data_IF_930901261571
#
_entry.id   IF_930901261571
#
_cell.length_a   1.000
_cell.length_b   1.000
_cell.length_c   1.000
_cell.angle_alpha   90.00
_cell.angle_beta   90.00
_cell.angle_gamma   90.00
#
_symmetry.space_group_name_H-M   'P 1'
#
loop_
_entity.id
_entity.type
_entity.pdbx_description
1 polymer ?
#
# COMPACT_ATOMS: atom_id res chain seq x y z
N UNK A 1 -13.30 -0.69 18.49
CA UNK A 1 -12.49 -1.67 18.74
C UNK A 1 -11.15 -1.42 18.03
N UNK A 2 -10.08 -1.35 19.33
CA UNK A 2 -9.07 -0.57 18.88
C UNK A 2 -8.28 -2.05 18.31
N UNK A 3 -7.58 -1.02 17.02
CA UNK A 3 -6.24 -1.93 16.06
C UNK A 3 -5.53 -2.61 17.28
N UNK A 4 -5.48 -4.08 16.96
CA UNK A 4 -3.72 -4.50 18.23
C UNK A 4 -2.94 -3.72 18.06
N UNK A 5 -2.65 -3.47 19.42
CA UNK A 5 -1.81 -1.97 19.48
C UNK A 5 -0.06 -2.75 18.96
N UNK A 6 0.12 -4.05 18.68
CA UNK A 6 1.22 -4.40 18.23
C UNK A 6 1.84 -3.97 16.74
N UNK A 7 0.68 -4.08 16.15
CA UNK A 7 0.71 -3.40 14.19
C UNK A 7 0.71 -1.97 14.33
N UNK A 8 0.13 -1.58 14.96
CA UNK A 8 0.43 -0.09 15.00
C UNK A 8 1.70 0.83 15.53
N UNK A 9 2.06 0.03 16.75
CA UNK A 9 2.78 0.79 17.74
C UNK A 9 4.27 0.07 17.04
N UNK A 10 4.52 -0.59 16.51
CA UNK A 10 5.60 -1.60 15.84
C UNK A 10 5.99 -1.69 14.41
N UNK A 11 4.53 -0.27 13.73
CA UNK A 11 4.80 -0.46 12.85
C UNK A 11 6.21 -0.05 11.70
N UNK A 12 6.71 -0.50 11.00
CA UNK A 12 8.06 -0.81 10.33
C UNK A 12 8.25 1.31 9.81
N UNK A 13 9.17 1.34 10.20
CA UNK A 13 9.68 2.84 9.19
C UNK A 13 10.71 2.39 7.76
N UNK A 14 10.59 3.20 7.13
CA UNK A 14 11.27 2.90 5.77
C UNK A 14 12.62 1.86 5.89
N UNK A 15 13.28 2.61 6.76
CA UNK A 15 14.98 2.30 7.57
C UNK A 15 14.73 0.88 8.16
N UNK A 16 13.76 0.18 8.68
CA UNK A 16 13.39 -1.00 9.39
C UNK A 16 12.94 -1.92 9.18
N UNK A 17 12.92 -1.77 7.81
CA UNK A 17 12.30 -3.24 6.45
C UNK A 17 13.17 -3.99 7.01
N UNK A 18 12.88 -5.48 6.95
CA UNK A 18 13.64 -6.46 6.94
C UNK A 18 14.76 -6.72 5.88
N UNK A 19 14.12 -6.26 4.67
CA UNK A 19 14.65 -6.49 3.39
C UNK A 19 15.68 -5.91 2.94
N UNK A 20 16.59 -5.47 2.53
CA UNK A 20 17.75 -4.41 2.80
C UNK A 20 17.39 -4.14 1.30
N UNK A 21 17.45 -4.99 0.40
CA UNK A 21 17.39 -4.73 -1.43
C UNK A 21 15.55 -3.96 -1.39
N UNK A 22 14.75 -4.18 -0.47
CA UNK A 22 13.94 -3.47 -0.79
C UNK A 22 13.62 -2.11 -0.09
N UNK A 23 14.45 -2.02 0.93
CA UNK A 23 14.55 -0.51 1.45
C UNK A 23 15.18 0.64 0.79
N UNK A 24 16.65 0.02 -0.35
CA UNK A 24 17.43 0.58 -0.76
C UNK A 24 16.60 1.02 -2.35
N UNK A 25 15.56 0.25 -2.42
CA UNK A 25 14.45 0.28 -4.01
C UNK A 25 13.72 1.35 -3.78
N UNK A 26 13.08 1.55 -2.50
CA UNK A 26 12.17 2.10 -1.80
C UNK A 26 12.24 3.88 -1.53
N UNK A 27 14.27 3.90 -1.01
CA UNK A 27 14.98 5.27 -0.59
C UNK A 27 15.06 5.53 -2.25
N UNK A 28 15.09 5.01 -3.07
CA UNK A 28 15.52 5.86 -4.24
C UNK A 28 14.20 6.50 -4.75
N UNK A 29 13.26 6.67 -4.96
CA UNK A 29 11.83 6.72 -4.72
C UNK A 29 11.17 7.69 -3.89
N UNK A 30 12.35 8.37 -2.88
CA UNK A 30 11.71 9.01 -2.02
C UNK A 30 11.87 10.56 -2.72
N UNK A 31 10.68 11.34 -2.98
CA UNK A 31 10.95 12.78 -3.69
C UNK A 31 10.32 12.80 -4.68
N UNK A 32 9.88 12.16 -5.84
CA UNK A 32 9.32 11.88 -6.72
C UNK A 32 8.14 10.94 -6.68
N UNK A 33 7.00 11.59 -7.48
CA UNK A 33 6.14 10.34 -7.98
C UNK A 33 6.02 9.20 -8.49
N UNK A 34 6.90 8.64 -7.93
CA UNK A 34 6.97 7.46 -9.24
C UNK A 34 6.35 6.26 -8.73
N UNK A 35 5.23 5.36 -9.51
CA UNK A 35 4.42 4.29 -9.38
C UNK A 35 5.30 3.13 -9.05
N UNK A 36 4.79 2.42 -8.06
CA UNK A 36 5.69 0.96 -7.68
C UNK A 36 4.80 -0.12 -7.77
N UNK A 37 5.27 -1.07 -8.03
CA UNK A 37 4.63 -2.53 -8.13
C UNK A 37 5.58 -3.17 -7.10
N UNK A 38 4.97 -3.32 -5.61
CA UNK A 38 5.41 -4.36 -4.86
C UNK A 38 4.88 -5.57 -4.98
N UNK A 39 5.72 -6.89 -5.53
CA UNK A 39 5.59 -7.81 -5.88
C UNK A 39 5.96 -8.94 -4.96
N UNK A 40 5.45 -10.10 -4.19
CA UNK A 40 5.95 -11.28 -3.85
C UNK A 40 4.61 -11.76 -3.14
N UNK A 41 5.09 -13.09 -2.16
CA UNK A 41 3.81 -13.76 -1.52
C UNK A 41 3.04 -12.87 -0.24
N UNK A 42 2.45 -13.45 -0.04
CA UNK A 42 1.50 -13.34 1.15
C UNK A 42 2.78 -13.42 2.39
N UNK A 43 2.18 -11.96 3.44
CA UNK A 43 2.85 -12.04 4.58
C UNK A 43 4.46 -11.38 4.56
N UNK A 44 4.81 -11.02 3.53
CA UNK A 44 6.26 -10.43 3.17
C UNK A 44 6.20 -8.48 3.48
N UNK A 45 5.05 -8.12 3.99
CA UNK A 45 5.46 -7.15 4.50
C UNK A 45 4.98 -6.02 3.11
N UNK A 46 4.27 -6.58 1.98
CA UNK A 46 4.09 -5.68 1.08
C UNK A 46 3.33 -3.95 0.95
N UNK A 47 2.00 -4.03 1.86
CA UNK A 47 1.39 -3.59 1.99
C UNK A 47 2.02 -2.41 3.57
N UNK A 48 2.72 -3.14 4.47
CA UNK A 48 3.97 -2.13 4.86
C UNK A 48 4.97 -1.45 5.29
N UNK A 49 5.49 -2.03 3.97
CA UNK A 49 6.51 -1.39 3.23
C UNK A 49 5.55 0.38 2.43
N UNK A 50 5.07 -0.02 1.70
CA UNK A 50 4.05 0.95 1.05
C UNK A 50 3.88 2.10 1.80
N UNK A 51 3.17 1.56 3.28
CA UNK A 51 2.72 2.73 4.16
C UNK A 51 4.39 3.56 5.22
N UNK A 52 5.13 2.43 5.11
CA UNK A 52 6.51 2.73 5.60
C UNK A 52 7.12 4.33 4.52
N UNK A 53 6.89 3.94 3.36
CA UNK A 53 7.41 4.90 2.13
C UNK A 53 6.11 6.19 2.63
N UNK A 54 5.16 5.80 2.56
CA UNK A 54 4.17 7.00 2.67
C UNK A 54 4.37 7.80 3.65
N UNK A 55 4.99 7.43 4.90
CA UNK A 55 5.38 7.99 5.92
C UNK A 55 6.18 8.68 5.88
N UNK A 56 7.24 8.31 5.22
CA UNK A 56 9.12 8.64 4.86
C UNK A 56 8.47 10.25 3.65
N UNK A 57 7.71 10.03 3.03
CA UNK A 57 6.79 10.95 1.53
C UNK A 57 6.23 11.87 2.14
N UNK A 58 5.10 11.92 3.05
CA UNK A 58 4.42 12.40 3.31
C UNK A 58 4.09 13.18 5.07
N UNK A 59 4.46 14.44 5.19
CA UNK A 59 4.60 15.01 6.48
C UNK A 59 3.24 15.12 7.11
N UNK A 60 1.91 14.56 6.05
CA UNK A 60 0.79 14.21 6.65
C UNK A 60 0.24 13.15 5.79
N UNK A 61 0.59 11.56 6.47
CA UNK A 61 0.63 10.64 6.12
C UNK A 61 -1.01 10.19 5.59
N UNK A 62 -1.97 10.92 7.14
CA UNK A 62 -3.47 10.05 7.44
C UNK A 62 -4.19 11.20 5.86
N UNK A 63 -4.07 12.11 5.69
CA UNK A 63 -4.31 13.12 4.32
C UNK A 63 -4.01 12.80 3.03
N UNK A 64 -2.54 12.72 3.15
CA UNK A 64 -1.80 12.23 1.68
C UNK A 64 -1.94 10.46 1.08
N UNK A 65 -1.98 10.09 2.20
CA UNK A 65 -2.13 8.01 1.91
C UNK A 65 -3.82 7.93 1.58
N UNK A 66 -3.64 7.52 0.36
CA UNK A 66 -5.48 6.69 0.06
C UNK A 66 -5.05 5.75 -0.51
N UNK A 67 -5.75 4.50 1.01
CA UNK A 67 -5.26 3.06 0.49
C UNK A 67 -6.63 2.91 0.64
N UNK A 68 -6.91 2.15 -0.52
CA UNK A 68 -7.83 1.24 -0.99
C UNK A 68 -7.51 -0.31 -1.32
N UNK A 69 -7.76 -1.48 -0.07
CA UNK A 69 -7.66 -2.77 -0.87
C UNK A 69 -8.92 -3.32 -1.42
N UNK A 70 -8.19 -3.68 -2.79
CA UNK A 70 -9.33 -3.64 -3.74
C UNK A 70 -10.43 -5.28 -3.92
N UNK A 71 -9.64 -6.14 -3.16
CA UNK A 71 -10.50 -7.29 -2.60
C UNK A 71 -11.25 -6.90 -2.20
N UNK A 72 -10.86 -6.25 -1.03
CA UNK A 72 -12.20 -6.11 0.01
C UNK A 72 -13.63 -5.11 -0.68
N UNK A 73 -13.02 -3.70 -1.31
CA UNK A 73 -13.85 -3.50 -2.15
C UNK A 73 -14.94 -3.70 -3.36
N UNK A 74 -14.10 -5.01 -3.98
CA UNK A 74 -15.45 -5.85 -4.87
C UNK A 74 -15.86 -7.05 -3.81
N UNK A 75 -15.49 -7.22 -2.75
CA UNK A 75 -16.46 -7.88 -1.70
C UNK A 75 -17.44 -7.49 -1.04
N UNK A 76 -17.41 -6.19 -0.99
CA UNK A 76 -18.50 -5.44 0.03
C UNK A 76 -20.20 -5.39 -1.03
N UNK A 77 -20.82 -4.65 -0.52
CA UNK A 77 -22.21 -4.03 -1.03
C UNK A 77 -21.87 -2.74 -1.44
N UNK A 78 -22.72 -2.54 -2.65
CA UNK A 78 -22.85 -0.60 -3.08
C UNK A 78 -23.62 -0.08 -2.06
N UNK A 79 -24.01 -0.19 -1.23
CA UNK A 79 -24.28 0.55 0.40
C UNK A 79 -23.45 0.47 1.21
N UNK A 80 -22.51 -0.39 1.45
CA UNK A 80 -21.29 -0.32 2.77
C UNK A 80 -20.16 0.21 1.94
N UNK A 81 -19.83 0.18 0.64
CA UNK A 81 -18.86 1.09 0.07
C UNK A 81 -19.69 2.78 -0.11
N UNK A 82 -21.06 3.15 -0.45
CA UNK A 82 -21.21 4.57 -0.50
C UNK A 82 -21.01 4.93 0.97
N UNK A 83 -21.31 4.06 2.37
CA UNK A 83 -21.39 4.43 3.58
C UNK A 83 -20.14 4.70 4.45
N UNK A 84 -18.71 4.21 3.52
CA UNK A 84 -17.47 4.11 4.38
C UNK A 84 -17.49 5.62 3.75
N UNK A 85 -16.52 6.31 5.51
CA UNK A 85 -16.37 7.40 5.64
C UNK A 85 -15.52 7.75 4.30
N UNK A 86 -14.13 6.84 4.20
CA UNK A 86 -13.09 7.59 3.42
C UNK A 86 -13.59 7.57 1.69
N UNK A 87 -14.70 7.10 1.49
CA UNK A 87 -15.52 7.05 -0.24
C UNK A 87 -17.07 7.79 -0.03
N UNK A 88 -17.71 7.76 0.75
CA UNK A 88 -18.64 8.61 1.17
C UNK A 88 -18.82 10.28 0.61
N UNK A 89 -17.60 11.07 0.32
CA UNK A 89 -17.68 12.17 0.10
C UNK A 89 -17.34 12.28 -1.65
N UNK A 90 -16.89 11.78 -2.12
CA UNK A 90 -16.38 10.91 -3.60
C UNK A 90 -17.51 10.53 -4.35
N UNK A 91 -18.57 9.63 -3.83
CA UNK A 91 -19.94 8.93 -4.09
C UNK A 91 -21.25 9.62 -3.77
N UNK A 92 -20.92 10.29 -3.03
CA UNK A 92 -22.16 11.60 -2.91
C UNK A 92 -22.97 11.51 -3.85
N UNK A 93 -24.71 11.49 -3.67
CA UNK A 93 -25.38 11.82 -4.84
C UNK A 93 -24.92 10.38 -6.24
N UNK A 94 -24.15 9.41 -6.18
CA UNK A 94 -23.70 8.50 -7.18
C UNK A 94 -24.44 7.41 -7.08
N UNK A 95 -26.00 7.35 -6.68
CA UNK A 95 -26.72 6.21 -6.28
C UNK A 95 -27.13 5.06 -7.29
N UNK A 96 -26.91 5.49 -8.51
CA UNK A 96 -27.26 4.10 -9.75
C UNK A 96 -25.82 3.82 -10.11
N UNK A 97 -24.96 4.46 -9.73
CA UNK A 97 -23.31 4.08 -10.46
C UNK A 97 -22.97 2.32 -9.85
N UNK A 98 -22.44 1.72 -11.23
CA UNK A 98 -21.86 0.29 -10.69
C UNK A 98 -21.08 0.37 -9.87
N UNK A 99 -20.77 -1.13 -9.68
CA UNK A 99 -19.52 -0.80 -8.48
C UNK A 99 -18.13 -0.71 -9.20
N UNK A 100 -17.82 -1.29 -10.50
CA UNK A 100 -16.75 -1.20 -11.44
C UNK A 100 -16.49 0.48 -11.37
N UNK A 101 -17.95 1.28 -11.58
CA UNK A 101 -17.66 2.81 -11.69
C UNK A 101 -17.56 3.54 -10.59
N UNK A 102 -17.76 3.07 -9.47
CA UNK A 102 -17.60 3.73 -8.18
C UNK A 102 -15.97 3.82 -8.17
N UNK A 103 -15.00 2.48 -8.08
CA UNK A 103 -13.99 2.55 -7.83
C UNK A 103 -13.06 3.41 -8.70
N UNK A 104 -13.58 3.59 -9.88
CA UNK A 104 -12.79 4.01 -10.98
C UNK A 104 -13.28 5.57 -10.70
N UNK A 105 -14.05 6.17 -10.38
CA UNK A 105 -14.59 7.49 -9.50
C UNK A 105 -14.13 7.88 -8.24
N UNK A 106 -13.87 6.62 -7.59
CA UNK A 106 -13.00 7.43 -6.38
C UNK A 106 -12.02 7.66 -6.88
N UNK A 107 -10.97 6.75 -7.14
CA UNK A 107 -9.51 7.09 -8.15
C UNK A 107 -9.52 8.00 -8.59
N UNK A 108 -10.09 8.19 -9.26
CA UNK A 108 -10.23 9.89 -10.47
C UNK A 108 -10.08 10.58 -9.96
N UNK A 109 -11.21 11.36 -9.01
CA UNK A 109 -11.67 11.86 -8.06
C UNK A 109 -10.06 12.19 -6.89
N UNK A 110 -10.09 11.45 -6.53
CA UNK A 110 -8.82 11.10 -5.46
C UNK A 110 -7.66 11.49 -6.29
N UNK A 111 -7.27 10.96 -7.30
CA UNK A 111 -6.02 11.69 -7.65
C UNK A 111 -6.11 13.00 -8.12
N UNK A 112 -7.27 13.65 -8.82
CA UNK A 112 -7.76 14.70 -9.17
C UNK A 112 -7.32 16.19 -8.01
N UNK A 113 -7.68 15.56 -6.78
CA UNK A 113 -7.09 16.94 -5.55
C UNK A 113 -5.92 16.93 -5.29
N UNK A 114 -5.53 18.29 -5.23
CA UNK A 114 -4.26 18.60 -4.78
C UNK A 114 -3.65 17.91 -3.51
N UNK A 115 -3.01 17.52 -3.23
CA UNK A 115 -1.91 17.22 -1.89
C UNK A 115 -2.28 18.63 -1.22
N UNK A 116 -2.20 17.77 0.56
CA UNK A 116 -2.76 18.71 1.37
C UNK A 116 -1.24 18.88 2.07
N UNK A 117 -0.08 18.10 1.93
CA UNK A 117 0.99 18.54 2.40
C UNK A 117 2.22 18.88 1.54
N UNK A 118 1.93 17.94 0.54
CA UNK A 118 3.20 17.86 -0.11
C UNK A 118 3.18 18.41 -1.53
N UNK A 119 4.11 17.85 -2.29
CA UNK A 119 3.88 17.75 -3.78
C UNK A 119 3.14 17.19 -4.31
N UNK A 120 3.04 15.18 -4.15
CA UNK A 120 2.35 14.77 -4.48
C UNK A 120 1.50 13.78 -3.13
N UNK A 121 0.39 12.80 -3.90
CA UNK A 121 -0.02 12.16 -3.11
C UNK A 121 0.12 10.50 -3.50
N UNK A 122 0.12 9.67 -2.69
CA UNK A 122 -0.07 8.32 -2.43
C UNK A 122 -1.55 7.35 -3.03
N UNK A 123 -1.36 6.45 -3.96
CA UNK A 123 -2.69 6.00 -3.92
C UNK A 123 -2.03 4.29 -4.11
N UNK A 124 -2.29 3.64 -2.73
CA UNK A 124 -1.61 2.35 -2.44
C UNK A 124 -3.34 1.64 -2.81
N UNK A 125 -2.75 0.49 -3.97
CA UNK A 125 -3.89 -0.24 -3.80
C UNK A 125 -3.27 -1.20 -3.81
N UNK A 126 -3.66 -2.30 -2.99
CA UNK A 126 -3.59 -3.43 -2.19
C UNK A 126 -4.41 -4.87 -2.53
N UNK A 127 -3.59 -5.60 -2.86
CA UNK A 127 -4.22 -7.00 -3.62
C UNK A 127 -4.42 -6.41 -5.13
N UNK A 128 -3.98 -5.76 -6.08
CA UNK A 128 -4.24 -5.39 -6.96
C UNK A 128 -4.48 -6.40 -8.16
N UNK A 129 -4.03 -7.97 -8.00
CA UNK A 129 -4.55 -8.54 -8.82
C UNK A 129 -6.04 -8.98 -8.57
N UNK A 130 -6.52 -8.66 -8.02
CA UNK A 130 -8.50 -8.27 -7.78
C UNK A 130 -8.81 -7.63 -8.66
N UNK A 131 -8.05 -6.53 -9.35
CA UNK A 131 -8.31 -5.11 -10.38
C UNK A 131 -8.71 -6.44 -11.52
N UNK A 132 -10.33 -6.23 -12.46
CA UNK A 132 -10.62 -6.05 -13.58
C UNK A 132 -9.41 -5.65 -14.69
N UNK A 133 -9.67 -6.58 -15.73
CA UNK A 133 -8.78 -6.06 -16.99
C UNK A 133 -9.20 -4.48 -17.61
N UNK A 134 -10.83 -4.65 -17.87
CA UNK A 134 -11.52 -3.42 -18.47
C UNK A 134 -11.01 -2.00 -17.18
N UNK A 135 -10.97 -2.29 -15.78
CA UNK A 135 -10.64 -1.23 -14.93
C UNK A 135 -9.03 -0.74 -14.99
N UNK A 136 -8.37 -1.81 -15.46
CA UNK A 136 -6.81 -1.80 -15.28
C UNK A 136 -6.32 -0.83 -16.11
N UNK A 137 -7.32 -1.05 -18.03
CA UNK A 137 -7.53 -0.33 -18.83
C UNK A 137 -7.73 1.48 -18.60
N UNK A 138 -8.64 1.75 -17.31
CA UNK A 138 -8.91 2.71 -17.59
C UNK A 138 -7.83 3.62 -16.07
N UNK A 139 -7.70 2.81 -15.26
CA UNK A 139 -6.54 3.25 -14.20
C UNK A 139 -5.05 3.57 -14.87
N UNK A 140 -5.11 2.92 -15.99
CA UNK A 140 -3.74 3.58 -16.77
C UNK A 140 -4.21 4.73 -17.28
N UNK A 141 -4.76 5.42 -18.24
CA UNK A 141 -5.71 6.63 -17.76
C UNK A 141 -5.48 7.69 -16.79
N UNK A 142 -5.73 7.12 -15.80
CA UNK A 142 -5.40 8.44 -14.58
C UNK A 142 -4.30 8.18 -14.23
N UNK A 143 -3.42 7.09 -14.53
CA UNK A 143 -1.76 6.93 -13.66
C UNK A 143 -1.06 8.29 -14.88
N UNK A 144 -1.56 8.00 -16.32
CA UNK A 144 -0.80 9.08 -17.24
C UNK A 144 -1.66 10.68 -16.87
N UNK A 145 -2.55 10.96 -16.34
CA UNK A 145 -3.01 12.46 -16.49
C UNK A 145 -2.65 12.98 -15.37
N UNK A 146 -2.33 12.13 -13.81
CA UNK A 146 -1.50 12.78 -12.77
C UNK A 146 -0.67 11.95 -12.14
N UNK A 147 0.31 11.67 -13.39
CA UNK A 147 1.96 11.11 -13.18
C UNK A 147 2.41 12.42 -11.88
N UNK A 148 2.02 13.63 -11.87
CA UNK A 148 2.98 14.59 -10.98
C UNK A 148 2.39 15.18 -9.79
N UNK A 149 1.29 14.61 -9.55
CA UNK A 149 0.81 14.70 -8.54
C UNK A 149 0.25 13.67 -7.88
N UNK A 150 0.61 12.41 -8.21
CA UNK A 150 0.08 11.52 -7.78
C UNK A 150 0.51 10.29 -8.37
N UNK A 151 1.35 9.47 -6.92
CA UNK A 151 2.12 8.59 -6.77
C UNK A 151 1.12 6.82 -6.43
N UNK A 152 0.99 6.22 -7.54
CA UNK A 152 -0.11 4.39 -7.55
C UNK A 152 1.42 3.28 -7.27
N UNK A 153 0.46 3.11 -5.77
CA UNK A 153 1.84 1.98 -5.39
C UNK A 153 0.89 0.92 -5.27
N UNK A 154 1.09 -0.04 -6.09
CA UNK A 154 0.69 -1.33 -6.21
C UNK A 154 0.81 -2.99 -5.33
N UNK A 155 0.52 -3.24 -4.59
CA UNK A 155 0.56 -4.30 -4.05
C UNK A 155 0.31 -5.73 -4.51
N UNK A 156 0.83 -6.66 -4.74
CA UNK A 156 0.00 -7.87 -5.63
C UNK A 156 0.73 -8.99 -5.66
N UNK A 157 -0.20 -10.45 -5.63
CA UNK A 157 0.80 -11.49 -4.97
C UNK A 157 0.82 -12.15 -6.41
N UNK A 158 0.05 -12.15 -7.42
CA UNK A 158 -0.23 -12.57 -8.95
C UNK A 158 0.60 -11.27 -9.44
N UNK A 159 1.87 -10.78 -9.97
CA UNK A 159 1.94 -9.97 -10.86
C UNK A 159 1.55 -9.78 -12.52
N UNK A 160 1.58 -11.65 -12.71
CA UNK A 160 1.02 -11.96 -14.78
C UNK A 160 -0.41 -11.66 -14.45
N UNK A 161 -1.44 -11.41 -13.50
CA UNK A 161 -2.73 -10.35 -13.38
C UNK A 161 -3.10 -9.33 -13.75
N UNK A 162 -2.07 -8.48 -13.91
CA UNK A 162 -1.84 -6.94 -14.06
C UNK A 162 -0.95 -6.82 -15.64
N UNK A 163 -2.18 -6.36 -16.05
CA UNK A 163 -1.48 -5.91 -17.99
C UNK A 163 -0.32 -4.95 -18.16
N UNK A 164 0.06 -5.52 -18.76
CA UNK A 164 1.31 -4.98 -19.73
C UNK A 164 1.55 -3.54 -19.70
N UNK A 165 0.55 -2.93 -19.60
CA UNK A 165 0.71 -1.10 -19.71
C UNK A 165 0.63 -0.73 -18.03
N UNK A 166 0.48 -1.45 -17.36
CA UNK A 166 0.26 -1.61 -15.30
C UNK A 166 1.86 -1.18 -14.91
N UNK A 167 2.91 -2.18 -15.49
CA UNK A 167 4.12 -3.38 -15.04
C UNK A 167 4.55 -2.02 -16.26
N UNK A 168 4.72 -1.42 -17.40
CA UNK A 168 5.61 -0.56 -17.77
C UNK A 168 5.75 0.65 -17.37
N UNK A 169 4.87 0.97 -16.48
CA UNK A 169 4.66 2.35 -15.98
C UNK A 169 5.10 2.73 -14.13
N UNK A 170 5.03 1.30 -13.74
CA UNK A 170 5.76 1.15 -12.06
C UNK A 170 7.08 0.75 -11.99
N UNK A 171 7.70 0.95 -11.17
CA UNK A 171 9.29 0.54 -10.83
C UNK A 171 8.69 -1.07 -9.99
N UNK A 172 9.71 -1.97 -10.44
CA UNK A 172 9.14 -2.49 -9.86
C UNK A 172 10.16 -3.15 -8.58
N UNK A 173 9.46 -3.42 -7.29
CA UNK A 173 9.82 -4.12 -6.26
C UNK A 173 9.43 -5.45 -5.60
N UNK A 174 10.73 -6.68 -6.09
CA UNK A 174 10.08 -7.74 -5.65
C UNK A 174 10.29 -8.20 -4.47
N UNK A 175 9.68 -8.55 -3.67
CA UNK A 175 9.83 -8.71 -2.23
C UNK A 175 9.77 -10.22 -2.11
N UNK A 176 10.30 -10.82 -1.08
CA UNK A 176 10.98 -12.35 -0.81
C UNK A 176 10.25 -12.59 0.46
N UNK A 177 10.26 -13.60 0.97
CA UNK A 177 9.86 -13.91 2.27
C UNK A 177 11.26 -13.56 3.33
N UNK A 178 11.00 -12.78 3.96
CA UNK A 178 12.07 -12.60 5.19
C UNK A 178 12.86 -14.41 5.57
N UNK A 179 14.50 -13.87 5.80
CA UNK A 179 15.26 -14.96 6.62
C UNK A 179 14.80 -14.66 7.61
N UNK A 180 15.33 -15.77 8.69
CA UNK A 180 15.21 -16.32 10.16
C UNK A 180 16.06 -15.08 10.47
N UNK A 181 17.28 -14.56 10.36
CA UNK A 181 18.10 -13.77 11.13
C UNK A 181 17.32 -12.77 11.02
N UNK A 182 16.71 -12.10 9.99
CA UNK A 182 15.92 -10.99 9.32
C UNK A 182 14.73 -10.71 10.17
N UNK A 183 14.03 -11.52 10.49
CA UNK A 183 12.70 -12.03 11.61
C UNK A 183 13.69 -11.61 13.13
N UNK A 184 14.61 -12.69 13.45
CA UNK A 184 14.75 -12.08 14.58
C UNK A 184 15.57 -10.63 15.00
N UNK A 185 16.41 -10.37 13.80
CA UNK A 185 16.82 -8.96 14.36
C UNK A 185 15.66 -7.84 14.22
N UNK A 186 14.82 -8.12 13.69
CA UNK A 186 13.62 -7.04 14.06
C UNK A 186 12.54 -7.52 15.35
N UNK A 187 12.28 -8.72 15.88
CA UNK A 187 12.00 -9.36 17.14
C UNK A 187 12.94 -8.45 18.45
N UNK A 188 14.28 -8.70 17.88
CA UNK A 188 14.82 -7.90 19.24
C UNK A 188 14.96 -6.54 19.50
N UNK A 189 14.71 -6.35 18.11
CA UNK A 189 13.80 -4.47 18.01
C UNK A 189 12.97 -4.22 19.03
N UNK A 190 11.84 -5.20 18.45
CA UNK A 190 10.46 -4.87 19.44
C UNK A 190 10.87 -5.43 20.51
N UNK A 191 11.35 -6.47 21.01
CA UNK A 191 11.78 -6.59 22.42
C UNK A 191 12.49 -5.68 23.35
N UNK A 192 13.16 -5.17 22.85
CA UNK A 192 14.03 -3.88 23.24
C UNK A 192 13.13 -3.04 23.64
N UNK A 193 12.22 -2.56 22.65
CA UNK A 193 11.11 -1.16 22.37
C UNK A 193 10.46 -1.31 23.51
N UNK A 194 9.86 -2.93 23.72
CA UNK A 194 8.65 -3.09 25.00
C UNK A 194 9.60 -3.35 26.41
N UNK A 195 10.61 -3.38 26.08
CA UNK A 195 11.74 -3.88 27.74
C UNK A 195 11.54 -5.42 28.13
N UNK A 196 11.19 -5.96 26.85
CA UNK A 196 10.90 -7.68 27.08
C UNK A 196 12.05 -8.33 27.18
N UNK A 197 12.50 -9.12 28.37
CA UNK A 197 13.60 -10.18 28.06
C UNK A 197 13.36 -11.36 26.82
N UNK A 198 14.19 -11.59 26.28
CA UNK A 198 14.20 -12.57 25.28
C UNK A 198 15.10 -13.20 25.22
N UNK A 199 15.28 -14.51 24.70
CA UNK A 199 16.32 -15.98 24.82
C UNK A 199 16.76 -16.04 23.28
N UNK A 200 17.78 -15.86 22.67
CA UNK A 200 17.79 -16.60 21.00
C UNK A 200 17.12 -17.68 20.52
N UNK A 201 16.65 -18.49 21.55
CA UNK A 201 16.20 -19.88 21.43
C UNK A 201 14.80 -19.59 21.24
N UNK A 202 13.92 -18.92 22.23
CA UNK A 202 12.52 -18.45 21.94
C UNK A 202 12.17 -17.61 20.61
N UNK A 203 13.69 -16.74 20.28
CA UNK A 203 13.53 -16.10 19.10
C UNK A 203 13.82 -16.61 17.70
N UNK A 204 14.59 -17.63 17.73
CA UNK A 204 14.81 -18.48 16.56
C UNK A 204 13.62 -19.53 16.38
N UNK A 205 12.92 -19.96 17.59
CA UNK A 205 11.64 -20.69 17.79
C UNK A 205 10.60 -19.89 16.76
N UNK A 206 9.76 -18.73 16.82
CA UNK A 206 8.95 -17.70 16.97
C UNK A 206 9.59 -17.42 14.88
N UNK A 207 10.81 -17.86 14.78
CA UNK A 207 11.59 -17.15 13.34
C UNK A 207 11.39 -18.27 12.15
N UNK A 208 11.27 -19.51 12.87
CA UNK A 208 11.33 -20.84 12.08
C UNK A 208 9.92 -21.40 11.63
#
# INVERSE_FOLDING_TARGET
MDAPLWIDAHAPDLDDLPQPSVRDRLQRTVGEPMNLLLQGPPGVGKTAAARALAREVHDDPDSDLIELNVADFFGRSKKEIRNDPRFAGFLAGKSRMAKADMINHVLTESASHAPVSGQFKTILLDNAEAIREDFQQALRRVMEQHHRTTQFVFTTRQPTKLIAPIHSRCFPVPMRAPTTDEIIDRLETICAAEDVECDTDGLEFIAS
#
